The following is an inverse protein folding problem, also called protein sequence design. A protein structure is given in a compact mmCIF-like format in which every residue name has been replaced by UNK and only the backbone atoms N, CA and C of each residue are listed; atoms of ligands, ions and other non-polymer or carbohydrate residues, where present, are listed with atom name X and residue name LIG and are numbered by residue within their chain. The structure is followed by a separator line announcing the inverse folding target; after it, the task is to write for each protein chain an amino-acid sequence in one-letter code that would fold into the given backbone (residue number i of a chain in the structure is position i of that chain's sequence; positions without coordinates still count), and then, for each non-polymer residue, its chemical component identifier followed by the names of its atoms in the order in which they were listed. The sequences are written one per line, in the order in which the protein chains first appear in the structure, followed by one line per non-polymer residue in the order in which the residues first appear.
data_IF_679933262325
#
_entry.id   IF_679933262325
#
_cell.length_a   1.000
_cell.length_b   1.000
_cell.length_c   1.000
_cell.angle_alpha   90.00
_cell.angle_beta   90.00
_cell.angle_gamma   90.00
#
_symmetry.space_group_name_H-M   'P 1'
#
loop_
_entity.id
_entity.type
_entity.pdbx_description
1 polymer ?
#
# COMPACT_ATOMS: atom_id res chain seq x y z
N UNK A 1 -26.91 -12.65 39.66
CA UNK A 1 -28.64 -11.70 39.24
C UNK A 1 -27.50 -10.87 38.25
N UNK A 2 -26.47 -10.21 38.95
CA UNK A 2 -25.78 -9.63 38.20
C UNK A 2 -25.31 -10.05 36.98
N UNK A 3 -24.15 -11.04 36.96
CA UNK A 3 -23.57 -11.61 35.45
C UNK A 3 -24.43 -11.93 34.39
N UNK A 4 -25.44 -12.28 34.90
CA UNK A 4 -26.66 -12.38 33.58
C UNK A 4 -26.72 -11.60 32.69
N UNK A 5 -27.25 -10.50 33.81
CA UNK A 5 -27.76 -8.91 32.59
C UNK A 5 -26.72 -8.46 32.45
N UNK A 6 -25.32 -8.01 32.68
CA UNK A 6 -24.21 -8.14 31.62
C UNK A 6 -23.97 -9.07 30.59
N UNK A 7 -24.21 -10.16 30.59
CA UNK A 7 -24.12 -11.18 29.53
C UNK A 7 -25.41 -10.48 28.32
N UNK A 8 -26.25 -10.55 28.76
CA UNK A 8 -27.58 -10.59 28.22
C UNK A 8 -27.27 -9.02 27.28
N UNK A 9 -26.51 -7.60 27.90
CA UNK A 9 -26.38 -6.72 27.16
C UNK A 9 -24.92 -6.52 26.38
N UNK A 10 -23.89 -7.68 26.80
CA UNK A 10 -23.05 -8.30 25.71
C UNK A 10 -23.63 -8.80 24.23
N UNK A 11 -24.35 -9.70 24.83
CA UNK A 11 -25.42 -10.75 23.54
C UNK A 11 -26.61 -9.58 22.66
N UNK A 12 -26.98 -8.36 23.03
CA UNK A 12 -27.53 -7.41 22.25
C UNK A 12 -27.37 -7.71 21.26
N UNK A 13 -27.72 -8.01 19.73
CA UNK A 13 -27.36 -7.81 18.68
C UNK A 13 -27.43 -6.67 18.20
N UNK A 14 -26.54 -5.64 17.79
CA UNK A 14 -26.71 -4.01 17.72
C UNK A 14 -27.67 -4.38 16.23
N UNK A 15 -27.78 -4.99 15.60
CA UNK A 15 -28.73 -4.47 14.26
C UNK A 15 -30.19 -4.57 15.16
N UNK A 16 -30.27 -3.02 14.88
CA UNK A 16 -31.62 -2.27 15.24
C UNK A 16 -32.06 -1.99 13.82
N UNK A 17 -33.29 -1.57 13.46
CA UNK A 17 -34.40 -1.26 11.92
C UNK A 17 -33.04 -0.65 10.83
N UNK A 18 -31.93 0.18 11.40
CA UNK A 18 -30.60 0.57 10.68
C UNK A 18 -29.73 -0.22 10.24
N UNK A 19 -30.05 -1.15 10.31
CA UNK A 19 -29.04 -2.19 10.27
C UNK A 19 -28.97 -2.82 8.18
N UNK A 20 -28.28 -2.91 7.60
CA UNK A 20 -28.37 -2.53 6.12
C UNK A 20 -28.86 -1.80 5.59
N UNK A 21 -29.51 -0.24 6.48
CA UNK A 21 -29.54 0.60 5.08
C UNK A 21 -28.19 1.64 5.45
N UNK A 22 -26.93 1.58 6.17
CA UNK A 22 -25.71 1.69 5.84
C UNK A 22 -25.15 0.87 4.64
N UNK A 23 -25.73 -0.05 4.27
CA UNK A 23 -24.74 -1.23 3.69
C UNK A 23 -24.32 -0.83 2.28
N UNK A 24 -25.69 -0.04 1.84
CA UNK A 24 -25.77 0.06 0.19
C UNK A 24 -24.54 1.35 0.03
N UNK A 25 -24.75 2.15 0.76
CA UNK A 25 -23.21 2.79 0.44
C UNK A 25 -22.12 2.90 0.76
N UNK A 26 -22.15 1.81 1.36
CA UNK A 26 -20.49 1.14 1.52
C UNK A 26 -20.41 0.53 0.79
N UNK A 27 -21.03 -0.45 -0.16
CA UNK A 27 -20.89 -0.87 -1.65
C UNK A 27 -20.60 -0.26 -2.72
N UNK A 28 -20.81 0.83 -2.58
CA UNK A 28 -21.12 1.83 -3.88
C UNK A 28 -19.88 2.41 -3.26
N UNK A 29 -19.31 2.73 -1.98
CA UNK A 29 -17.79 3.40 -1.94
C UNK A 29 -16.57 2.33 -2.21
N UNK A 30 -16.80 1.22 -1.53
CA UNK A 30 -15.93 -0.02 -2.29
C UNK A 30 -16.02 -0.01 -3.50
N UNK A 31 -17.05 -0.06 -4.54
CA UNK A 31 -16.76 -0.26 -6.09
C UNK A 31 -15.96 0.62 -6.53
N UNK A 32 -16.24 2.02 -6.22
CA UNK A 32 -15.24 3.09 -6.34
C UNK A 32 -14.02 3.34 -5.98
N UNK A 33 -13.81 2.56 -4.59
CA UNK A 33 -12.28 2.56 -4.18
C UNK A 33 -11.92 1.61 -5.22
N UNK A 34 -12.28 0.00 -5.49
CA UNK A 34 -11.67 -1.10 -6.40
C UNK A 34 -11.35 -0.27 -7.58
N UNK A 35 -12.40 0.51 -7.96
CA UNK A 35 -12.13 1.17 -9.62
C UNK A 35 -10.97 2.08 -9.79
N UNK A 36 -10.26 2.71 -8.02
CA UNK A 36 -9.91 3.95 -8.22
C UNK A 36 -8.14 2.99 -8.03
N UNK A 37 -8.30 1.82 -7.12
CA UNK A 37 -7.22 1.07 -7.16
C UNK A 37 -6.71 0.03 -8.32
N UNK A 38 -8.19 0.02 -9.03
CA UNK A 38 -7.63 -0.70 -10.26
C UNK A 38 -6.83 -0.08 -11.22
N UNK A 39 -7.62 1.25 -11.26
CA UNK A 39 -6.89 2.96 -12.46
C UNK A 39 -5.63 3.02 -11.55
N UNK A 40 -5.36 2.67 -10.54
CA UNK A 40 -3.78 3.14 -10.25
C UNK A 40 -2.76 2.05 -10.37
N UNK A 41 -3.42 1.11 -10.14
CA UNK A 41 -2.27 -0.42 -10.71
C UNK A 41 -1.59 -0.44 -12.02
N UNK A 42 -3.28 0.12 -12.87
CA UNK A 42 -2.96 0.43 -14.73
C UNK A 42 -2.33 1.18 -14.83
N UNK A 43 -1.78 2.72 -14.14
CA UNK A 43 -1.65 3.70 -14.01
C UNK A 43 0.10 3.03 -13.91
N UNK A 44 0.49 2.57 -12.69
CA UNK A 44 1.55 2.02 -12.25
C UNK A 44 2.51 1.43 -13.29
N UNK A 45 1.25 0.59 -13.63
CA UNK A 45 2.33 -1.04 -14.44
C UNK A 45 2.22 -0.25 -16.17
N UNK A 46 1.81 0.47 -16.45
CA UNK A 46 2.01 1.58 -17.62
C UNK A 46 3.81 1.77 -17.70
N UNK A 47 4.01 2.41 -16.05
CA UNK A 47 5.32 3.24 -15.83
C UNK A 47 6.38 2.22 -15.91
N UNK A 48 6.18 1.13 -15.33
CA UNK A 48 6.72 0.12 -14.99
C UNK A 48 7.37 -0.66 -16.59
N UNK A 49 6.65 -0.63 -17.36
CA UNK A 49 6.66 -1.08 -19.12
C UNK A 49 7.83 -0.22 -19.74
N UNK A 50 7.93 1.31 -19.10
CA UNK A 50 8.96 1.72 -19.55
C UNK A 50 10.46 1.98 -19.15
N UNK A 51 10.66 0.83 -17.63
CA UNK A 51 11.97 0.48 -17.62
C UNK A 51 12.57 0.12 -18.70
N UNK A 52 14.03 0.01 -18.63
CA UNK A 52 14.79 -0.23 -19.81
C UNK A 52 14.80 -1.74 -19.21
N UNK A 53 15.29 -2.94 -20.13
CA UNK A 53 15.93 -4.32 -19.86
C UNK A 53 16.89 -4.52 -18.94
N UNK A 54 18.13 -3.75 -18.53
CA UNK A 54 18.94 -3.56 -18.01
C UNK A 54 19.10 -2.08 -17.69
N UNK A 55 20.11 -1.84 -16.34
CA UNK A 55 20.79 -0.71 -15.62
C UNK A 55 21.41 -0.39 -15.62
N UNK A 56 22.22 -1.45 -16.57
CA UNK A 56 23.72 -1.24 -16.98
C UNK A 56 24.34 -0.14 -17.63
N UNK A 57 25.07 0.56 -17.40
CA UNK A 57 25.65 1.95 -18.24
C UNK A 57 26.60 1.10 -19.56
N UNK A 58 25.81 1.40 -20.79
CA UNK A 58 26.93 1.06 -21.92
C UNK A 58 28.03 1.38 -22.28
N UNK A 59 28.64 2.36 -20.97
CA UNK A 59 29.38 3.22 -20.99
C UNK A 59 29.89 3.53 -19.57
N UNK A 60 30.76 2.95 -18.70
CA UNK A 60 31.19 3.06 -17.37
C UNK A 60 31.45 4.70 -17.21
N UNK A 61 31.61 5.08 -18.07
CA UNK A 61 32.34 7.13 -17.66
C UNK A 61 31.72 7.76 -17.61
N UNK A 62 30.30 7.63 -17.80
CA UNK A 62 28.92 9.60 -17.38
C UNK A 62 28.51 9.34 -15.97
N UNK A 63 28.30 7.80 -15.50
CA UNK A 63 27.57 7.87 -14.37
C UNK A 63 28.64 7.86 -13.46
N UNK A 64 29.48 7.20 -12.93
CA UNK A 64 30.81 7.93 -12.06
C UNK A 64 30.62 9.35 -11.46
N UNK A 65 30.49 10.45 -12.31
CA UNK A 65 30.25 11.85 -11.83
C UNK A 65 28.93 11.81 -10.77
N UNK A 66 27.92 11.37 -10.82
CA UNK A 66 26.77 11.48 -10.13
C UNK A 66 26.52 10.28 -8.72
N UNK A 67 28.37 9.48 -8.39
CA UNK A 67 28.17 8.74 -7.94
C UNK A 67 29.27 9.10 -6.86
N UNK A 68 29.48 9.84 -6.86
CA UNK A 68 31.03 10.68 -6.36
C UNK A 68 30.29 11.47 -4.92
N UNK A 69 29.01 11.46 -4.88
CA UNK A 69 28.28 11.54 -3.29
C UNK A 69 27.75 10.47 -2.79
N UNK A 70 28.17 9.07 -3.13
CA UNK A 70 27.39 8.67 -2.30
C UNK A 70 28.76 8.31 -1.13
N UNK A 71 28.98 8.20 0.21
CA UNK A 71 29.81 7.89 1.17
C UNK A 71 29.86 6.32 1.01
N UNK A 72 30.45 5.56 0.03
CA UNK A 72 31.00 4.26 0.33
C UNK A 72 31.86 4.06 1.51
N UNK A 73 30.46 3.76 2.82
CA UNK A 73 30.79 3.18 4.05
C UNK A 73 31.29 2.29 4.43
N UNK A 74 33.05 2.69 5.16
CA UNK A 74 34.09 2.10 5.62
C UNK A 74 34.13 0.48 5.25
N UNK A 75 35.29 -0.03 4.66
CA UNK A 75 36.17 -0.59 5.40
C UNK A 75 37.58 -0.36 4.28
N UNK A 76 38.17 -0.02 5.30
CA UNK A 76 39.92 0.13 4.71
C UNK A 76 40.54 -0.11 5.58
N UNK A 77 41.39 -2.07 5.38
CA UNK A 77 42.13 -2.62 5.93
C UNK A 77 43.30 -1.63 6.31
N UNK A 78 43.51 -1.33 6.84
CA UNK A 78 44.96 -0.53 7.39
C UNK A 78 46.23 -1.38 7.63
N UNK A 79 47.02 -1.02 6.62
CA UNK A 79 48.81 -1.50 6.55
C UNK A 79 49.47 -1.19 7.53
#
# INVERSE_FOLDING_TARGET
MTVLSASIMLAQNNTGPEFGKASPVGLVIIVLLLIGTALLVRSMNAHFKKLPASFEPEDPTPDQAADEGTDRGGFRPER
#
